data_IF_216187449129
#
_entry.id   IF_216187449129
#
_cell.length_a   1.000
_cell.length_b   1.000
_cell.length_c   1.000
_cell.angle_alpha   90.00
_cell.angle_beta   90.00
_cell.angle_gamma   90.00
#
_symmetry.space_group_name_H-M   'P 1'
#
loop_
_entity.id
_entity.type
_entity.pdbx_description
1 polymer ?
#
# COMPACT_ATOMS: atom_id res chain seq x y z
N UNK A 1 25.77 -2.24 -10.26
CA UNK A 1 25.70 -2.06 -8.90
C UNK A 1 24.23 -0.67 -8.80
N UNK A 2 23.20 -0.73 -8.42
CA UNK A 2 22.18 -0.21 -7.72
C UNK A 2 20.59 -1.07 -8.30
N UNK A 3 19.93 -1.77 -7.68
CA UNK A 3 18.77 -2.40 -7.38
C UNK A 3 18.09 -1.23 -7.47
N UNK A 4 16.63 -0.91 -8.15
CA UNK A 4 16.06 0.49 -8.40
C UNK A 4 16.36 0.87 -7.26
N UNK A 5 16.57 2.05 -6.61
CA UNK A 5 16.56 3.26 -5.94
C UNK A 5 14.80 3.40 -5.55
N UNK A 6 15.15 3.46 -4.04
CA UNK A 6 13.85 3.29 -3.04
C UNK A 6 12.75 4.14 -3.70
N UNK A 7 13.30 5.22 -4.45
CA UNK A 7 12.58 6.15 -4.99
C UNK A 7 11.44 6.37 -6.16
N UNK A 8 12.60 5.15 -7.04
CA UNK A 8 12.08 5.11 -8.49
C UNK A 8 10.31 3.81 -8.41
N UNK A 9 10.85 3.23 -7.08
CA UNK A 9 9.90 1.92 -6.69
C UNK A 9 8.60 2.81 -6.40
N UNK A 10 8.67 3.80 -5.29
CA UNK A 10 8.27 4.85 -4.69
C UNK A 10 7.41 5.74 -6.09
N UNK A 11 7.75 5.83 -6.37
CA UNK A 11 6.81 6.61 -7.84
C UNK A 11 6.30 5.85 -8.50
N UNK A 12 7.11 4.82 -9.09
CA UNK A 12 6.31 3.58 -9.81
C UNK A 12 4.74 3.20 -9.19
N UNK A 13 4.92 3.03 -7.53
CA UNK A 13 3.68 2.49 -6.93
C UNK A 13 2.67 3.78 -6.74
N UNK A 14 3.22 5.11 -6.67
CA UNK A 14 2.07 6.28 -6.52
C UNK A 14 1.20 6.04 -7.43
N UNK A 15 2.15 5.88 -9.23
CA UNK A 15 1.56 5.94 -10.14
C UNK A 15 0.72 4.77 -10.79
N UNK A 16 0.90 3.97 -9.82
CA UNK A 16 -0.15 2.91 -9.55
C UNK A 16 -1.19 2.81 -9.20
N UNK A 17 -1.10 3.60 -7.55
CA UNK A 17 -2.15 3.74 -6.78
C UNK A 17 -3.07 5.15 -7.90
N UNK A 18 -2.72 5.62 -8.37
CA UNK A 18 -3.31 7.19 -9.40
C UNK A 18 -4.09 6.14 -10.55
N UNK A 19 -3.30 5.28 -11.17
CA UNK A 19 -3.93 4.51 -12.07
C UNK A 19 -5.43 3.64 -11.59
N UNK A 20 -4.97 3.16 -10.27
CA UNK A 20 -5.94 1.97 -10.04
C UNK A 20 -7.10 3.05 -9.20
N UNK A 21 -6.73 4.32 -8.68
CA UNK A 21 -8.07 5.24 -8.48
C UNK A 21 -8.85 5.77 -9.49
N UNK A 22 -8.15 6.11 -10.83
CA UNK A 22 -8.89 6.16 -11.74
C UNK A 22 -9.65 5.51 -12.67
N UNK A 23 -9.61 4.44 -12.24
CA UNK A 23 -9.85 2.73 -12.42
C UNK A 23 -11.35 2.50 -11.97
N UNK A 24 -11.25 3.10 -10.76
CA UNK A 24 -11.92 2.81 -9.47
C UNK A 24 -11.19 0.96 -8.56
N UNK A 25 -10.30 0.99 -9.38
CA UNK A 25 -10.38 -0.48 -9.23
C UNK A 25 -9.15 -0.56 -7.74
N UNK A 26 -10.35 -0.84 -6.66
CA UNK A 26 -9.90 -0.33 -5.27
C UNK A 26 -8.87 -1.82 -4.65
N UNK A 27 -9.08 -2.56 -5.43
CA UNK A 27 -8.20 -3.98 -4.97
C UNK A 27 -6.96 -3.89 -5.08
N UNK A 28 -7.10 -3.14 -6.43
CA UNK A 28 -5.23 -2.64 -7.19
C UNK A 28 -4.78 -1.63 -6.37
N UNK A 29 -5.64 -0.54 -6.07
CA UNK A 29 -5.26 0.49 -5.44
C UNK A 29 -4.44 -0.04 -3.66
N UNK A 30 -5.09 -1.20 -3.17
CA UNK A 30 -4.64 -1.75 -1.74
C UNK A 30 -2.89 -2.32 -2.03
N UNK A 31 -3.25 -3.54 -3.16
CA UNK A 31 -2.05 -3.93 -3.32
C UNK A 31 -0.83 -3.13 -3.35
N UNK A 32 -1.04 -1.72 -4.26
CA UNK A 32 0.00 -1.09 -4.78
C UNK A 32 0.41 -0.51 -3.33
N UNK A 33 -0.47 -0.22 -2.52
CA UNK A 33 0.03 0.93 -1.04
C UNK A 33 0.95 -0.05 -0.35
N UNK A 34 0.25 -1.18 -0.40
CA UNK A 34 0.88 -2.41 0.61
C UNK A 34 1.91 -2.42 0.09
N UNK A 35 2.41 -2.61 -1.25
CA UNK A 35 4.21 -2.83 -1.93
C UNK A 35 4.84 -1.24 -1.26
N UNK A 36 3.89 -0.15 -1.07
CA UNK A 36 4.45 1.63 -0.88
C UNK A 36 4.96 1.35 0.56
N UNK A 37 3.64 0.76 1.45
CA UNK A 37 3.97 0.45 2.71
C UNK A 37 5.21 -0.24 3.36
N UNK A 38 5.58 -0.91 2.55
CA UNK A 38 7.17 -2.12 2.81
C UNK A 38 8.49 -1.57 2.53
N UNK A 39 8.12 -0.82 1.29
CA UNK A 39 9.34 0.11 1.42
C UNK A 39 9.72 1.39 2.22
N UNK A 40 8.45 2.05 2.78
CA UNK A 40 8.54 2.86 3.92
C UNK A 40 8.92 2.05 5.08
N UNK A 41 8.92 0.95 5.73
CA UNK A 41 9.36 -0.15 6.52
C UNK A 41 10.58 0.09 6.20
N UNK A 42 11.30 -0.49 5.15
CA UNK A 42 12.44 -0.21 4.98
C UNK A 42 13.72 0.73 5.20
N UNK A 43 12.54 2.20 5.27
CA UNK A 43 13.23 3.50 5.08
C UNK A 43 12.75 3.93 6.29
N UNK A 44 12.32 3.28 7.48
CA UNK A 44 12.37 4.03 8.62
C UNK A 44 11.19 4.43 9.27
N UNK A 45 10.06 4.42 8.23
CA UNK A 45 9.02 5.17 7.98
C UNK A 45 7.88 4.70 8.32
N UNK A 46 7.72 3.63 9.01
CA UNK A 46 6.54 2.42 9.24
C UNK A 46 5.49 3.72 9.70
N UNK A 47 5.47 4.86 10.34
CA UNK A 47 4.55 5.51 10.61
C UNK A 47 3.76 6.20 9.46
N UNK A 48 4.11 7.02 8.60
CA UNK A 48 3.24 7.09 6.99
C UNK A 48 2.84 5.95 6.55
N UNK A 49 3.92 4.46 6.39
CA UNK A 49 3.14 3.38 5.85
C UNK A 49 1.54 2.97 6.80
N UNK A 50 1.50 3.27 8.00
CA UNK A 50 0.45 2.78 8.76
C UNK A 50 -0.79 3.99 8.84
N UNK A 51 -0.36 4.96 9.21
CA UNK A 51 -1.46 5.98 8.43
C UNK A 51 -1.99 5.63 6.93
N UNK A 52 -1.19 5.75 5.91
CA UNK A 52 -1.88 5.65 4.59
C UNK A 52 -2.84 4.35 4.38
N UNK A 53 -1.70 3.38 5.23
CA UNK A 53 -2.55 2.09 4.81
C UNK A 53 -3.96 1.91 5.55
N UNK A 54 -3.78 2.37 6.97
CA UNK A 54 -5.03 2.65 7.75
C UNK A 54 -6.24 3.28 6.96
N UNK A 55 -6.13 4.37 6.25
CA UNK A 55 -6.60 5.32 5.60
C UNK A 55 -7.37 4.67 4.75
N UNK A 56 -7.04 4.21 3.70
CA UNK A 56 -6.84 3.07 2.87
C UNK A 56 -8.17 2.18 3.21
N UNK A 57 -7.79 1.64 4.67
CA UNK A 57 -8.18 0.38 4.67
C UNK A 57 -9.79 0.46 5.63
N UNK A 58 -9.56 1.75 6.07
CA UNK A 58 -11.08 1.69 6.74
C UNK A 58 -11.90 2.85 5.43
N UNK A 59 -11.46 3.19 4.26
CA UNK A 59 -12.52 3.08 2.99
C UNK A 59 -13.34 1.97 2.65
N UNK A 60 -12.42 0.38 2.77
CA UNK A 60 -13.62 -0.70 2.67
C UNK A 60 -13.64 -0.68 3.86
N UNK A 61 -15.43 -0.78 3.95
CA UNK A 61 -16.75 -1.23 4.62
C UNK A 61 -16.74 -2.67 4.73
N UNK A 62 -16.62 -3.15 3.66
CA UNK A 62 -16.65 -4.58 2.80
C UNK A 62 -15.78 -5.21 2.08
N UNK A 63 -16.03 -6.81 2.36
CA UNK A 63 -15.07 -7.54 1.91
C UNK A 63 -13.98 -7.54 2.86
N UNK A 64 -13.38 -7.75 3.73
CA UNK A 64 -12.86 -8.12 4.72
C UNK A 64 -12.44 -9.56 4.67
N UNK A 65 -12.72 -10.17 4.15
CA UNK A 65 -12.69 -11.39 3.52
C UNK A 65 -11.82 -12.14 2.46
N UNK A 66 -11.51 -10.91 1.47
CA UNK A 66 -10.80 -11.01 0.26
C UNK A 66 -9.19 -10.49 1.22
N UNK A 67 -8.74 -11.40 0.08
CA UNK A 67 -7.00 -12.14 0.50
C UNK A 67 -6.16 -10.41 -0.40
N UNK A 68 -6.79 -9.52 0.25
CA UNK A 68 -5.93 -8.48 -0.10
C UNK A 68 -6.12 -7.80 1.12
N UNK A 69 -7.64 -7.21 1.63
CA UNK A 69 -7.81 -6.91 2.94
C UNK A 69 -7.39 -7.75 3.53
N UNK A 70 -7.21 -9.15 3.61
CA UNK A 70 -6.57 -9.61 5.07
C UNK A 70 -5.07 -9.79 5.30
N UNK A 71 -4.55 -9.47 3.63
CA UNK A 71 -3.15 -8.91 3.52
C UNK A 71 -2.75 -7.83 3.88
N UNK A 72 -3.24 -6.62 3.98
CA UNK A 72 -3.57 -5.35 4.47
C UNK A 72 -3.33 -5.47 6.26
N UNK A 73 -4.67 -5.78 6.73
CA UNK A 73 -4.63 -6.18 7.72
C UNK A 73 -3.31 -6.60 8.67
N UNK A 74 -2.72 -7.85 8.01
CA UNK A 74 -1.40 -8.75 9.02
C UNK A 74 -0.58 -7.57 8.42
N UNK A 75 -0.29 -6.77 7.43
CA UNK A 75 0.61 -5.39 7.30
C UNK A 75 0.43 -4.75 8.26
N UNK A 76 -0.58 -4.03 8.58
CA UNK A 76 -0.77 -2.89 9.43
C UNK A 76 -0.30 -3.41 11.32
N UNK A 77 -0.67 -4.89 11.48
CA UNK A 77 -0.24 -5.82 12.25
C UNK A 77 1.71 -6.18 12.70
N UNK A 78 2.55 -6.15 11.39
CA UNK A 78 3.73 -5.83 11.53
C UNK A 78 3.75 -4.58 12.08
N UNK A 79 3.62 -3.76 11.64
CA UNK A 79 4.02 -2.02 11.49
C UNK A 79 3.92 -1.70 12.93
#
# INVERSE_FOLDING_TARGET
MHGADASDVEAALLRAIAIARSQQARSLELRATMSLARLWITQNRSDDARRQLSDLYAWFTEGFDTPDLQAARLLLAHL
#
